data_IF_505845341671
#
_entry.id   IF_505845341671
#
_cell.length_a   1.000
_cell.length_b   1.000
_cell.length_c   1.000
_cell.angle_alpha   90.00
_cell.angle_beta   90.00
_cell.angle_gamma   90.00
#
_symmetry.space_group_name_H-M   'P 1'
#
loop_
_entity.id
_entity.type
_entity.pdbx_description
1 polymer ?
#
# COMPACT_ATOMS: atom_id res chain seq x y z
N UNK A 1 -62.35 -24.08 22.40
CA UNK A 1 -62.12 -22.45 22.92
C UNK A 1 -60.29 -22.88 23.09
N UNK A 2 -58.94 -22.38 22.33
CA UNK A 2 -57.80 -22.13 22.86
C UNK A 2 -56.96 -22.67 21.84
N UNK A 3 -56.75 -21.99 20.62
CA UNK A 3 -55.18 -22.21 19.84
C UNK A 3 -53.99 -21.99 20.22
N UNK A 4 -53.27 -22.51 21.09
CA UNK A 4 -51.96 -21.76 21.07
C UNK A 4 -51.37 -21.62 19.90
N UNK A 5 -51.33 -20.15 19.11
CA UNK A 5 -50.30 -20.15 18.33
C UNK A 5 -49.10 -20.12 18.68
N UNK A 6 -47.98 -21.42 17.91
CA UNK A 6 -46.62 -21.45 17.99
C UNK A 6 -46.09 -19.66 17.46
N UNK A 7 -45.46 -19.43 18.01
CA UNK A 7 -44.59 -18.19 17.40
C UNK A 7 -43.61 -18.75 16.61
N UNK A 8 -43.06 -18.62 15.63
CA UNK A 8 -41.80 -18.76 15.09
C UNK A 8 -40.52 -18.15 15.77
N UNK A 9 -39.42 -19.26 15.97
CA UNK A 9 -38.59 -18.21 16.11
C UNK A 9 -37.59 -17.72 14.86
N UNK A 10 -37.87 -16.22 14.68
CA UNK A 10 -37.44 -15.85 14.29
C UNK A 10 -35.79 -15.73 14.73
N UNK A 11 -35.04 -16.14 14.18
CA UNK A 11 -33.26 -16.28 14.12
C UNK A 11 -33.30 -14.83 13.79
N UNK A 12 -33.30 -13.85 14.38
CA UNK A 12 -32.67 -12.51 13.80
C UNK A 12 -30.82 -12.99 13.74
N UNK A 13 -31.14 -13.26 12.13
CA UNK A 13 -29.39 -12.41 11.26
C UNK A 13 -29.42 -10.75 12.12
N UNK A 14 -28.57 -10.63 13.04
CA UNK A 14 -27.95 -9.40 13.48
C UNK A 14 -27.17 -9.35 12.10
N UNK A 15 -27.87 -8.63 10.74
CA UNK A 15 -26.38 -7.89 9.92
C UNK A 15 -25.32 -6.94 10.71
N UNK A 16 -23.96 -7.48 10.94
CA UNK A 16 -23.42 -6.46 11.69
C UNK A 16 -23.09 -5.61 9.96
N UNK A 17 -23.48 -4.75 10.39
CA UNK A 17 -22.94 -3.47 9.40
C UNK A 17 -22.18 -3.53 8.99
N UNK A 18 -21.02 -4.26 8.76
CA UNK A 18 -19.67 -3.91 8.01
C UNK A 18 -19.59 -1.94 7.47
N UNK A 19 -19.05 -1.56 9.25
CA UNK A 19 -18.60 -0.41 8.70
C UNK A 19 -17.52 -0.05 7.59
N UNK A 20 -18.45 -0.04 5.73
CA UNK A 20 -17.30 0.43 5.30
C UNK A 20 -16.73 1.60 5.57
N UNK A 21 -15.81 2.06 6.12
CA UNK A 21 -15.04 2.77 6.26
C UNK A 21 -14.66 3.70 5.28
N UNK A 22 -15.78 4.93 4.91
CA UNK A 22 -15.34 5.49 3.47
C UNK A 22 -14.49 5.93 3.15
N UNK A 23 -13.57 6.26 2.81
CA UNK A 23 -12.26 6.98 2.45
C UNK A 23 -12.73 8.28 2.44
N UNK A 24 -11.84 9.62 3.18
CA UNK A 24 -12.08 10.79 2.85
C UNK A 24 -12.18 11.44 1.54
N UNK A 25 -13.47 11.77 1.65
CA UNK A 25 -13.14 12.61 0.18
C UNK A 25 -12.13 13.61 0.01
N UNK A 26 -11.48 13.14 -1.71
CA UNK A 26 -9.99 14.10 -1.85
C UNK A 26 -9.66 13.50 -2.39
N UNK A 27 -8.27 14.15 -3.32
CA UNK A 27 -7.48 13.40 -4.16
C UNK A 27 -6.52 12.93 -3.28
N UNK A 28 -5.74 11.67 -3.06
CA UNK A 28 -4.59 11.47 -1.94
C UNK A 28 -4.16 9.83 -2.76
N UNK A 29 -2.76 9.53 -2.21
CA UNK A 29 -2.33 8.04 -2.79
C UNK A 29 -1.68 7.75 -1.75
N UNK A 30 -1.68 6.22 -1.66
CA UNK A 30 -1.25 5.50 -0.34
C UNK A 30 0.13 4.94 -1.31
N UNK A 31 0.84 4.43 -0.18
CA UNK A 31 2.19 3.14 -0.74
C UNK A 31 1.37 2.27 -0.63
N UNK A 32 1.26 1.59 -1.57
CA UNK A 32 1.43 0.27 -2.31
C UNK A 32 2.28 -1.07 -1.82
N UNK A 33 1.32 -1.68 -0.87
CA UNK A 33 2.03 -2.88 -0.57
C UNK A 33 2.11 -3.93 -1.45
N UNK A 34 2.23 -5.28 -0.78
CA UNK A 34 2.83 -6.37 -1.72
C UNK A 34 1.59 -6.91 -2.46
N UNK A 35 0.20 -5.81 -2.46
CA UNK A 35 -1.07 -6.32 -2.87
C UNK A 35 -1.71 -5.85 -3.89
N UNK A 36 -2.64 -6.04 -4.65
CA UNK A 36 -3.91 -4.87 -5.39
C UNK A 36 -4.06 -4.02 -4.73
N UNK A 37 -4.23 -2.78 -5.36
CA UNK A 37 -4.83 -1.68 -4.86
C UNK A 37 -6.31 -1.76 -4.52
N UNK A 38 -6.64 -1.25 -3.11
CA UNK A 38 -8.35 -1.37 -2.36
C UNK A 38 -9.15 -1.03 -3.34
N UNK A 39 -10.45 -1.34 -3.36
CA UNK A 39 -11.13 -1.39 -4.73
C UNK A 39 -11.11 0.43 -4.39
N UNK A 40 -11.64 0.94 -5.21
CA UNK A 40 -11.64 2.68 -5.57
C UNK A 40 -10.99 3.05 -6.32
N UNK A 41 -9.23 2.79 -6.18
CA UNK A 41 -7.75 3.02 -6.02
C UNK A 41 -7.70 2.54 -7.52
N UNK A 42 -6.67 3.34 -7.70
CA UNK A 42 -6.39 3.24 -9.42
C UNK A 42 -4.17 2.77 -8.99
N UNK A 43 -3.75 2.16 -9.67
CA UNK A 43 -2.41 1.99 -9.29
C UNK A 43 -1.40 2.76 -10.05
N UNK A 44 -0.49 3.46 -9.31
CA UNK A 44 0.48 4.82 -10.06
C UNK A 44 1.99 4.50 -9.09
N UNK A 45 2.89 5.04 -10.17
CA UNK A 45 3.96 4.83 -9.92
C UNK A 45 5.01 6.72 -10.10
N UNK A 46 5.60 6.57 -8.73
CA UNK A 46 7.15 8.20 -8.79
C UNK A 46 8.47 7.52 -9.51
N UNK A 47 8.76 7.58 -10.00
CA UNK A 47 10.47 7.43 -10.45
C UNK A 47 11.45 8.33 -10.29
N UNK A 48 12.06 8.26 -9.10
CA UNK A 48 13.71 9.47 -9.22
C UNK A 48 14.66 8.28 -9.44
N UNK A 49 15.47 8.85 -10.09
CA UNK A 49 16.41 8.36 -10.84
C UNK A 49 18.17 9.54 -10.46
N UNK A 50 18.80 9.08 -9.80
CA UNK A 50 20.12 10.07 -9.84
C UNK A 50 21.19 9.11 -9.76
N UNK A 51 22.04 9.75 -10.39
CA UNK A 51 23.47 9.65 -10.59
C UNK A 51 24.58 9.17 -9.47
N UNK A 52 25.25 8.19 -9.11
CA UNK A 52 25.92 7.74 -8.13
C UNK A 52 27.15 8.88 -8.00
N UNK A 53 27.15 9.94 -7.80
CA UNK A 53 27.68 11.07 -7.64
C UNK A 53 29.37 11.20 -6.80
N UNK A 54 28.17 10.43 -5.72
CA UNK A 54 28.41 9.99 -4.59
C UNK A 54 29.32 8.59 -4.69
N UNK A 55 30.36 7.89 -4.24
CA UNK A 55 30.81 6.93 -4.00
C UNK A 55 30.77 5.99 -3.05
N UNK A 56 30.57 4.84 -3.08
CA UNK A 56 29.94 3.77 -1.79
C UNK A 56 30.18 4.72 -0.37
N UNK A 57 29.00 5.24 -0.32
CA UNK A 57 29.59 6.23 1.30
C UNK A 57 28.66 5.21 2.15
N UNK A 58 29.90 4.84 3.60
CA UNK A 58 29.07 4.58 5.14
C UNK A 58 29.02 5.11 5.97
N UNK A 59 28.14 5.21 7.36
CA UNK A 59 28.63 6.03 7.56
C UNK A 59 29.40 5.85 9.10
N UNK A 60 29.59 6.65 10.14
CA UNK A 60 30.98 5.60 10.79
C UNK A 60 31.71 4.47 11.56
N UNK A 61 30.62 3.43 11.68
CA UNK A 61 30.37 2.31 11.50
C UNK A 61 30.53 1.32 10.28
N UNK A 62 30.41 1.93 9.64
CA UNK A 62 30.73 1.18 7.99
C UNK A 62 29.23 0.42 7.67
N UNK A 63 28.80 0.87 7.86
CA UNK A 63 27.33 0.63 7.21
C UNK A 63 27.27 1.48 5.96
N UNK A 64 26.99 0.80 4.69
CA UNK A 64 26.66 1.90 3.88
C UNK A 64 25.40 2.44 3.44
N UNK A 65 25.31 3.58 3.43
CA UNK A 65 24.58 4.90 4.00
C UNK A 65 23.47 4.96 2.95
N UNK A 66 23.52 4.08 1.42
CA UNK A 66 22.32 3.56 0.81
C UNK A 66 21.80 2.70 0.60
N UNK A 67 20.76 1.64 0.80
CA UNK A 67 20.20 0.46 1.23
C UNK A 67 19.51 0.20 0.03
N UNK A 68 19.99 -0.80 -0.70
CA UNK A 68 18.83 -0.96 -1.95
C UNK A 68 17.95 -2.04 -1.00
N UNK A 69 17.04 -2.35 -1.80
CA UNK A 69 16.00 -3.36 -1.62
C UNK A 69 14.48 -3.55 -2.48
N UNK A 70 13.44 -3.87 -1.86
CA UNK A 70 11.89 -3.59 -2.16
C UNK A 70 11.39 -3.99 -1.03
N UNK A 71 10.38 -3.09 -1.07
CA UNK A 71 9.53 -3.53 -0.15
C UNK A 71 7.65 -2.98 -1.20
N UNK A 72 6.49 -3.98 -0.45
CA UNK A 72 5.67 -4.06 -1.09
C UNK A 72 5.70 -3.55 -2.83
N UNK A 73 5.40 -2.79 -3.65
CA UNK A 73 5.49 -3.03 -5.22
C UNK A 73 6.49 -1.40 -5.10
N UNK A 74 7.19 -0.98 -3.91
CA UNK A 74 8.66 -0.04 -4.32
C UNK A 74 9.70 -0.83 -4.46
N UNK A 75 10.60 0.09 -5.02
CA UNK A 75 12.01 -0.37 -4.93
C UNK A 75 13.07 1.03 -4.85
N UNK A 76 14.23 0.69 -4.62
CA UNK A 76 15.51 0.90 -4.62
C UNK A 76 16.12 0.11 -5.30
N UNK A 77 17.19 0.30 -6.38
CA UNK A 77 17.70 -0.38 -7.18
C UNK A 77 18.96 0.33 -7.54
N UNK A 78 20.01 0.17 -8.41
CA UNK A 78 20.93 0.55 -8.78
C UNK A 78 21.12 -0.11 -9.72
N UNK A 79 21.68 0.59 -10.46
CA UNK A 79 22.44 0.31 -12.18
C UNK A 79 24.15 0.96 -12.11
N UNK A 80 24.72 0.08 -12.61
CA UNK A 80 26.14 0.45 -12.90
C UNK A 80 26.62 0.21 -14.35
N UNK A 81 26.33 -0.18 -15.11
CA UNK A 81 26.19 0.84 -16.02
C UNK A 81 25.76 2.02 -16.49
N UNK A 82 24.64 2.19 -15.81
CA UNK A 82 24.60 3.81 -15.93
C UNK A 82 25.02 5.08 -14.91
N UNK A 83 25.74 4.40 -13.74
CA UNK A 83 26.10 4.77 -13.22
C UNK A 83 24.76 5.57 -11.68
N UNK A 84 23.67 4.68 -11.96
CA UNK A 84 22.48 5.38 -11.35
C UNK A 84 22.11 4.41 -9.99
N UNK A 85 21.36 5.17 -8.97
CA UNK A 85 20.07 4.82 -8.33
C UNK A 85 18.94 4.98 -9.08
N UNK A 86 17.76 4.29 -8.62
CA UNK A 86 16.79 4.59 -9.02
C UNK A 86 15.65 4.00 -8.08
N UNK A 87 14.88 4.59 -7.29
CA UNK A 87 13.92 4.50 -6.42
C UNK A 87 12.54 4.87 -6.75
N UNK A 88 11.96 3.67 -7.45
CA UNK A 88 10.19 3.32 -7.63
C UNK A 88 9.56 3.24 -6.30
N UNK A 89 8.94 4.53 -6.37
CA UNK A 89 7.63 4.46 -5.52
C UNK A 89 6.09 4.20 -6.27
N UNK A 90 5.71 2.92 -5.57
CA UNK A 90 4.79 2.80 -6.07
C UNK A 90 3.35 2.78 -5.12
N UNK A 91 2.54 3.70 -5.80
CA UNK A 91 1.22 4.00 -5.05
C UNK A 91 -0.12 3.46 -5.39
N UNK A 92 -0.97 3.44 -4.17
CA UNK A 92 -2.57 3.87 -5.14
C UNK A 92 -3.30 4.67 -4.78
N UNK A 93 -3.72 5.67 -5.81
CA UNK A 93 -4.15 6.94 -5.93
C UNK A 93 -5.86 6.44 -6.19
N UNK A 94 -6.54 7.57 -5.19
CA UNK A 94 -8.08 7.88 -5.16
C UNK A 94 -8.23 9.19 -5.97
N UNK A 95 -8.97 9.10 -6.81
CA UNK A 95 -9.35 10.34 -7.85
C UNK A 95 -10.86 10.78 -7.31
#
# INVERSE_FOLDING_TARGET
MGRLVAAPLMVLLTLTAVSCDMWPSGQYCLLKGATSCPVGFVADSIILSQTRDFGQQTDRNGNPLIRLGSFGGSSLVSDDYDNRYTLTLSVCCHN
#
